data_IF_928728980462
#
_entry.id   IF_928728980462
#
_cell.length_a   1.000
_cell.length_b   1.000
_cell.length_c   1.000
_cell.angle_alpha   90.00
_cell.angle_beta   90.00
_cell.angle_gamma   90.00
#
_symmetry.space_group_name_H-M   'P 1'
#
loop_
_entity.id
_entity.type
_entity.pdbx_description
1 polymer ?
#
# COMPACT_ATOMS: atom_id res chain seq x y z
N UNK A 1 -15.64 17.27 9.91
CA UNK A 1 -14.73 17.73 8.90
C UNK A 1 -14.82 15.94 8.05
N UNK A 2 -14.86 16.22 6.80
CA UNK A 2 -15.56 15.05 5.88
C UNK A 2 -15.11 13.96 6.12
N UNK A 3 -16.27 13.08 6.13
CA UNK A 3 -16.05 11.77 6.72
C UNK A 3 -16.43 10.86 5.06
N UNK A 4 -15.34 10.66 3.92
CA UNK A 4 -15.26 9.99 2.60
C UNK A 4 -15.98 8.98 2.74
N UNK A 5 -17.36 8.60 2.89
CA UNK A 5 -18.50 7.62 2.43
C UNK A 5 -17.84 6.84 1.71
N UNK A 6 -17.19 6.12 1.26
CA UNK A 6 -17.08 5.99 -0.27
C UNK A 6 -17.67 4.46 -0.01
N UNK A 7 -19.07 4.27 -0.60
CA UNK A 7 -19.93 3.19 -0.53
C UNK A 7 -19.55 2.81 -2.18
N UNK A 8 -18.96 1.77 -2.24
CA UNK A 8 -19.21 0.71 -3.42
C UNK A 8 -18.03 -0.17 -3.15
N UNK A 9 -18.61 -1.61 -3.62
CA UNK A 9 -17.61 -2.53 -4.47
C UNK A 9 -16.96 -2.60 -5.55
N UNK A 10 -17.39 -1.58 -6.50
CA UNK A 10 -17.52 -1.12 -7.80
C UNK A 10 -16.06 -0.30 -7.77
N UNK A 11 -15.65 0.52 -6.52
CA UNK A 11 -14.23 1.63 -6.47
C UNK A 11 -13.26 1.42 -6.59
N UNK A 12 -13.63 0.03 -5.50
CA UNK A 12 -12.27 -0.71 -5.30
C UNK A 12 -11.67 -1.65 -5.97
N UNK A 13 -12.39 -1.56 -7.77
CA UNK A 13 -11.63 -2.45 -8.69
C UNK A 13 -11.60 -0.93 -9.59
N UNK A 14 -11.71 0.21 -9.16
CA UNK A 14 -11.40 1.32 -10.50
C UNK A 14 -10.29 2.16 -9.39
N UNK A 15 -9.85 1.73 -8.51
CA UNK A 15 -9.00 2.27 -7.76
C UNK A 15 -7.51 2.13 -7.46
N UNK A 16 -6.56 2.78 -8.37
CA UNK A 16 -5.27 2.43 -8.51
C UNK A 16 -4.40 2.31 -7.46
N UNK A 17 -3.51 1.70 -7.65
CA UNK A 17 -2.55 1.82 -6.24
C UNK A 17 -1.73 3.52 -6.28
N UNK A 18 -2.16 4.08 -7.17
CA UNK A 18 -1.45 5.03 -7.04
C UNK A 18 -2.30 6.22 -6.58
N UNK A 19 -3.85 6.03 -7.04
CA UNK A 19 -4.49 6.78 -6.38
C UNK A 19 -4.42 6.80 -4.53
N UNK A 20 -4.48 5.27 -4.26
CA UNK A 20 -4.42 5.29 -2.44
C UNK A 20 -3.20 5.91 -2.43
N UNK A 21 -2.31 5.80 -3.10
CA UNK A 21 -1.21 6.41 -2.40
C UNK A 21 -1.04 8.11 -2.07
N UNK A 22 -1.88 8.67 -3.14
CA UNK A 22 -2.05 9.81 -3.26
C UNK A 22 -2.93 10.20 -2.17
N UNK A 23 -3.81 9.46 -1.51
CA UNK A 23 -5.11 9.64 -0.44
C UNK A 23 -4.65 9.46 0.96
N UNK A 24 -3.78 8.28 0.91
CA UNK A 24 -2.93 8.25 2.26
C UNK A 24 -1.76 8.62 2.13
N UNK A 25 -1.42 9.79 1.59
CA UNK A 25 -0.23 10.57 1.36
C UNK A 25 -0.96 11.48 2.31
N UNK A 26 -2.08 12.07 2.14
CA UNK A 26 -3.03 13.47 2.20
C UNK A 26 -3.43 13.34 3.95
N UNK A 27 -4.16 12.19 3.78
CA UNK A 27 -5.29 11.69 5.06
C UNK A 27 -4.36 11.36 5.98
N UNK A 28 -2.87 10.22 6.13
CA UNK A 28 -2.34 9.61 6.98
C UNK A 28 -1.14 9.48 7.04
N UNK A 29 -0.49 10.72 6.28
CA UNK A 29 1.53 10.50 6.06
C UNK A 29 1.17 12.16 6.25
N UNK A 30 0.38 13.12 6.39
CA UNK A 30 0.21 14.44 6.06
C UNK A 30 0.62 14.89 7.76
N UNK A 31 -0.05 13.64 8.97
CA UNK A 31 -0.27 14.33 10.37
C UNK A 31 0.71 13.55 11.32
N UNK A 32 1.60 12.25 10.77
CA UNK A 32 2.68 11.57 10.77
C UNK A 32 3.86 12.27 11.23
N UNK A 33 4.81 11.76 12.57
CA UNK A 33 6.02 12.47 12.90
C UNK A 33 7.21 12.07 11.80
N UNK A 34 7.11 11.38 11.09
CA UNK A 34 7.48 10.21 10.24
C UNK A 34 7.43 10.78 8.72
N UNK A 35 6.79 12.09 8.74
CA UNK A 35 5.77 12.35 7.00
C UNK A 35 7.06 12.22 5.73
N UNK A 36 7.96 12.46 6.14
CA UNK A 36 9.19 12.97 5.36
C UNK A 36 9.80 11.89 4.53
N UNK A 37 10.01 10.76 5.11
CA UNK A 37 10.49 9.61 4.97
C UNK A 37 9.57 8.89 4.30
N UNK A 38 7.61 8.49 5.12
CA UNK A 38 7.32 7.71 4.59
C UNK A 38 6.45 8.20 3.03
N UNK A 39 6.71 9.82 2.82
CA UNK A 39 6.43 10.50 1.64
C UNK A 39 7.41 10.35 0.44
N UNK A 40 8.96 10.27 0.86
CA UNK A 40 9.72 9.54 -0.03
C UNK A 40 9.56 8.35 -0.60
N UNK A 41 8.76 7.14 0.12
CA UNK A 41 8.87 5.91 -0.25
C UNK A 41 7.99 5.89 -0.97
N UNK A 42 6.22 6.40 -1.01
CA UNK A 42 5.67 6.98 -1.56
C UNK A 42 5.61 7.43 -2.80
N UNK A 43 6.86 8.66 -3.12
CA UNK A 43 7.37 8.53 -4.70
C UNK A 43 8.11 7.67 -5.16
N UNK A 44 8.48 6.73 -4.53
CA UNK A 44 9.66 5.41 -5.16
C UNK A 44 7.89 4.72 -5.53
N UNK A 45 7.12 4.13 -5.07
CA UNK A 45 5.82 2.94 -5.24
C UNK A 45 5.28 4.17 -6.36
N UNK A 46 5.15 5.53 -6.62
CA UNK A 46 4.36 5.85 -7.36
C UNK A 46 5.07 5.86 -9.10
N UNK A 47 6.32 5.40 -8.93
CA UNK A 47 7.33 5.32 -9.88
C UNK A 47 6.82 4.26 -10.46
N UNK A 48 6.42 3.29 -10.08
CA UNK A 48 6.59 1.58 -9.88
C UNK A 48 5.58 1.25 -10.97
N UNK A 49 5.71 0.62 -11.89
CA UNK A 49 4.77 0.12 -12.72
C UNK A 49 3.47 -0.75 -12.11
N UNK A 50 4.27 -1.17 -10.83
CA UNK A 50 2.70 -1.60 -9.58
C UNK A 50 1.56 -0.60 -9.36
N UNK A 51 1.96 0.82 -9.36
CA UNK A 51 1.10 2.19 -8.95
C UNK A 51 0.10 1.93 -10.16
N UNK A 52 0.23 1.76 -11.06
CA UNK A 52 -0.52 2.07 -11.86
C UNK A 52 -1.82 0.20 -12.48
N UNK A 53 -1.29 -0.52 -11.57
CA UNK A 53 -2.23 -1.78 -11.30
C UNK A 53 -3.54 -1.81 -10.39
N UNK A 54 -4.61 -1.96 -11.05
CA UNK A 54 -6.02 -1.68 -9.50
C UNK A 54 -5.67 -2.23 -8.78
N UNK A 55 -5.87 -1.72 -6.80
CA UNK A 55 -5.85 -2.74 -6.00
C UNK A 55 -6.24 -3.67 -5.86
N UNK A 56 -7.20 -4.02 -6.44
CA UNK A 56 -8.02 -5.46 -6.78
C UNK A 56 -7.10 -6.42 -7.15
N UNK A 57 -6.50 -6.00 -8.42
CA UNK A 57 -5.46 -6.74 -8.78
C UNK A 57 -3.93 -7.03 -8.80
N UNK A 58 -3.80 -6.16 -7.58
CA UNK A 58 -2.62 -6.06 -7.29
C UNK A 58 -2.40 -8.04 -6.71
N UNK A 59 -1.42 -8.40 -6.52
CA UNK A 59 -1.17 -10.04 -6.26
C UNK A 59 -0.28 -10.29 -5.52
N UNK A 60 -0.13 -10.70 -4.75
CA UNK A 60 1.02 -11.14 -3.42
C UNK A 60 2.48 -11.56 -3.98
N UNK A 61 2.07 -12.14 -5.30
CA UNK A 61 3.63 -12.06 -6.37
C UNK A 61 3.71 -11.44 -7.17
N UNK A 62 3.48 -10.08 -7.25
CA UNK A 62 3.24 -9.17 -7.73
C UNK A 62 4.32 -8.05 -6.83
N UNK A 63 4.29 -8.13 -5.39
CA UNK A 63 4.72 -7.62 -4.61
C UNK A 63 5.91 -8.26 -4.01
N UNK A 64 5.82 -9.64 -4.17
CA UNK A 64 7.23 -10.21 -4.03
C UNK A 64 8.34 -10.29 -5.14
N UNK A 65 7.76 -10.10 -6.56
CA UNK A 65 8.85 -9.56 -7.46
C UNK A 65 9.37 -8.37 -7.29
N UNK A 66 8.63 -7.47 -7.00
CA UNK A 66 9.16 -6.26 -6.62
C UNK A 66 9.87 -6.14 -5.23
N UNK A 67 10.01 -6.56 -4.06
CA UNK A 67 10.57 -7.26 -3.37
C UNK A 67 12.00 -7.55 -3.81
N UNK A 68 11.98 -8.44 -4.53
CA UNK A 68 12.90 -9.39 -4.79
C UNK A 68 13.80 -8.18 -5.44
N UNK A 69 13.31 -7.79 -6.78
CA UNK A 69 14.35 -6.40 -7.06
C UNK A 69 14.55 -5.84 -7.03
N UNK A 70 14.25 -4.77 -5.87
CA UNK A 70 14.84 -4.20 -4.47
C UNK A 70 16.01 -4.54 -3.64
N UNK A 71 15.39 -5.71 -2.99
CA UNK A 71 16.62 -6.77 -2.58
C UNK A 71 18.54 -6.69 -3.61
N UNK A 72 18.51 -6.48 -4.45
CA UNK A 72 19.64 -6.25 -5.67
C UNK A 72 20.34 -5.21 -5.44
N UNK A 73 19.23 -3.98 -4.90
CA UNK A 73 19.97 -2.87 -5.20
C UNK A 73 19.98 -2.18 -3.48
N UNK A 74 18.88 -2.47 -2.64
CA UNK A 74 19.08 -1.98 -0.98
C UNK A 74 19.04 -2.79 -0.06
N UNK A 75 19.40 -2.58 0.96
CA UNK A 75 19.36 -3.25 2.41
C UNK A 75 18.43 -4.06 2.79
N UNK A 76 18.17 -5.13 3.18
CA UNK A 76 16.76 -5.71 3.75
C UNK A 76 16.09 -5.02 4.34
N UNK A 77 16.76 -4.05 5.22
CA UNK A 77 16.06 -3.12 6.38
C UNK A 77 15.47 -1.95 5.73
N UNK A 78 15.90 -1.47 4.78
CA UNK A 78 15.37 -0.57 3.68
C UNK A 78 13.95 -1.06 2.70
N UNK A 79 14.28 -2.61 2.36
CA UNK A 79 13.34 -3.19 1.61
C UNK A 79 11.62 -3.42 2.62
N UNK A 80 12.11 -3.80 3.66
CA UNK A 80 10.94 -4.31 4.87
C UNK A 80 10.42 -3.11 4.85
N UNK A 81 11.15 -2.06 5.07
CA UNK A 81 10.67 -0.69 5.90
C UNK A 81 9.49 -0.24 4.30
N UNK A 82 9.98 -0.37 3.23
CA UNK A 82 8.95 0.12 1.93
C UNK A 82 7.80 -0.89 1.76
N UNK A 83 7.91 -1.98 2.55
CA UNK A 83 6.95 -3.13 2.15
C UNK A 83 5.97 -2.89 3.37
N UNK A 84 6.23 -2.50 4.42
CA UNK A 84 5.34 -2.11 5.76
C UNK A 84 4.32 -1.14 5.45
N UNK A 85 5.09 0.31 4.19
CA UNK A 85 4.36 1.37 4.30
C UNK A 85 3.33 0.39 3.29
N UNK A 86 3.16 -0.27 1.92
CA UNK A 86 2.31 -0.85 1.27
C UNK A 86 1.37 -1.42 2.19
N UNK A 87 2.01 -2.58 3.09
CA UNK A 87 1.19 -3.24 4.03
C UNK A 87 0.06 -2.66 4.53
N UNK A 88 0.31 -1.15 5.45
CA UNK A 88 -0.40 -0.72 6.07
C UNK A 88 -0.93 0.57 4.97
N UNK A 89 -1.07 0.55 3.98
CA UNK A 89 -1.69 0.94 2.98
C UNK A 89 -2.86 0.23 2.70
N UNK A 90 -2.85 -0.80 2.20
CA UNK A 90 -3.77 -2.27 2.33
C UNK A 90 -4.64 -2.25 3.23
N UNK A 91 -3.95 -2.37 4.66
CA UNK A 91 -4.93 -2.50 5.24
C UNK A 91 -5.92 -1.16 5.59
N UNK A 92 -5.76 0.25 5.33
CA UNK A 92 -6.09 1.40 5.90
C UNK A 92 -7.34 1.35 4.65
N UNK A 93 -6.70 0.72 3.44
CA UNK A 93 -8.10 1.03 2.41
C UNK A 93 -8.91 -0.01 2.35
N UNK A 94 -8.46 -1.09 3.24
CA UNK A 94 -9.65 -2.23 3.35
C UNK A 94 -10.44 -1.83 4.83
N UNK A 95 -9.89 -0.94 5.52
CA UNK A 95 -10.69 -0.71 7.20
C UNK A 95 -11.58 0.70 6.74
N UNK A 96 -10.89 1.29 6.22
CA UNK A 96 -11.75 2.63 6.20
C UNK A 96 -12.16 3.37 4.99
N UNK A 97 -11.49 2.78 3.83
CA UNK A 97 -11.73 3.23 2.42
C UNK A 97 -13.12 2.46 1.73
N UNK A 98 -13.60 1.30 2.79
CA UNK A 98 -14.55 0.52 2.31
C UNK A 98 -14.06 -0.65 1.17
N UNK A 99 -12.82 -0.99 0.96
CA UNK A 99 -12.36 -1.73 -0.07
C UNK A 99 -12.26 -3.29 0.62
N UNK A 100 -13.62 -3.57 1.12
CA UNK A 100 -13.67 -4.98 1.80
C UNK A 100 -13.27 -6.11 1.67
N UNK A 101 -13.47 -6.40 0.01
CA UNK A 101 -13.08 -6.89 -0.70
C UNK A 101 -11.67 -7.71 -1.25
N UNK A 102 -10.79 -6.75 -0.82
CA UNK A 102 -8.99 -6.76 -0.45
C UNK A 102 -8.66 -7.53 0.30
N UNK A 103 -8.29 -8.64 -0.17
CA UNK A 103 -7.74 -10.07 0.41
C UNK A 103 -6.66 -9.57 0.34
N UNK A 104 -5.63 -9.30 1.65
CA UNK A 104 -4.05 -9.31 2.29
C UNK A 104 -3.63 -10.81 2.06
N UNK A 105 -2.35 -10.16 1.11
CA UNK A 105 -1.68 -11.41 1.33
C UNK A 105 -1.47 -12.04 2.86
N UNK A 106 -0.92 -13.31 3.18
CA UNK A 106 -1.26 -13.43 4.87
C UNK A 106 0.59 -12.78 4.88
N UNK A 107 0.61 -12.28 5.75
CA UNK A 107 1.93 -12.10 6.56
C UNK A 107 2.47 -13.14 6.98
N UNK A 108 3.94 -13.61 6.26
CA UNK A 108 4.39 -14.58 6.57
C UNK A 108 5.10 -14.59 7.72
N UNK A 109 4.24 -13.70 9.14
CA UNK A 109 4.89 -13.55 10.14
C UNK A 109 4.19 -14.45 11.56
N UNK A 110 3.11 -14.99 11.11
CA UNK A 110 2.10 -15.57 12.14
C UNK A 110 2.77 -17.01 12.49
N UNK A 111 3.46 -16.90 13.38
CA UNK A 111 3.67 -18.40 14.42
C UNK A 111 2.65 -18.90 15.01
N UNK A 112 2.12 -20.20 14.10
CA UNK A 112 1.17 -20.65 14.16
C UNK A 112 1.54 -21.66 16.07
N UNK A 113 0.60 -21.25 16.98
CA UNK A 113 0.19 -21.92 18.08
C UNK A 113 -0.47 -23.10 18.72
#
# INVERSE_FOLDING_TARGET
MARGVWLSRSESELTTLYDSLVGYENEIVANKKGAVQDRSIIRIFKRQPLARCYMASTRSADVAKLRDEWLKDYAPATVLRRLSLLSHLFNISRKEWGMESLINPPDPQTPTR
#
